data_IF_459561481804
#
_entry.id   IF_459561481804
#
_cell.length_a   1.000
_cell.length_b   1.000
_cell.length_c   1.000
_cell.angle_alpha   90.00
_cell.angle_beta   90.00
_cell.angle_gamma   90.00
#
_symmetry.space_group_name_H-M   'P 1'
#
loop_
_entity.id
_entity.type
_entity.pdbx_description
1 polymer ?
2 non-polymer ?
3 water ?
#
# COMPACT_ATOMS: atom_id res chain seq x y z
N UNK A 2 -14.46 -4.34 -22.58
CA UNK A 2 -14.00 -5.47 -23.38
C UNK A 2 -13.17 -6.39 -22.50
N UNK A 3 -13.40 -6.30 -21.17
CA UNK A 3 -12.69 -7.23 -20.34
C UNK A 3 -13.41 -8.57 -20.27
N UNK A 4 -12.67 -9.66 -20.10
CA UNK A 4 -13.24 -10.97 -19.79
C UNK A 4 -14.13 -10.86 -18.55
N UNK A 5 -15.14 -11.73 -18.40
CA UNK A 5 -15.89 -11.79 -17.16
C UNK A 5 -14.95 -12.22 -15.99
N UNK A 6 -15.07 -11.61 -14.82
CA UNK A 6 -14.34 -12.17 -13.66
C UNK A 6 -14.74 -13.62 -13.44
N UNK A 7 -13.79 -14.41 -12.92
CA UNK A 7 -13.99 -15.84 -12.69
C UNK A 7 -14.15 -16.12 -11.20
N UNK A 8 -15.39 -16.21 -10.69
CA UNK A 8 -15.59 -16.40 -9.28
C UNK A 8 -15.11 -17.77 -8.79
N UNK A 9 -15.25 -18.82 -9.62
CA UNK A 9 -14.77 -20.13 -9.20
C UNK A 9 -13.26 -20.08 -8.99
N UNK A 10 -12.58 -19.39 -9.91
CA UNK A 10 -11.11 -19.22 -9.77
C UNK A 10 -10.81 -18.38 -8.54
N UNK A 11 -11.55 -17.30 -8.29
CA UNK A 11 -11.34 -16.52 -7.06
C UNK A 11 -11.51 -17.40 -5.83
N UNK A 12 -12.55 -18.22 -5.83
CA UNK A 12 -12.82 -19.09 -4.69
C UNK A 12 -11.60 -20.01 -4.47
N UNK A 13 -11.07 -20.56 -5.56
CA UNK A 13 -9.91 -21.46 -5.41
C UNK A 13 -8.71 -20.73 -4.87
N UNK A 14 -8.49 -19.50 -5.28
CA UNK A 14 -7.36 -18.73 -4.75
C UNK A 14 -7.49 -18.57 -3.25
N UNK A 15 -8.65 -18.17 -2.77
CA UNK A 15 -8.82 -17.97 -1.31
C UNK A 15 -8.61 -19.27 -0.59
N UNK A 16 -9.16 -20.37 -1.12
CA UNK A 16 -9.06 -21.67 -0.46
C UNK A 16 -7.62 -22.10 -0.37
N UNK A 17 -6.87 -21.86 -1.45
CA UNK A 17 -5.44 -22.16 -1.43
C UNK A 17 -4.73 -21.33 -0.38
N UNK A 18 -5.05 -20.05 -0.30
CA UNK A 18 -4.38 -19.17 0.71
C UNK A 18 -4.64 -19.72 2.09
N UNK A 19 -5.87 -20.15 2.41
CA UNK A 19 -6.13 -20.74 3.72
C UNK A 19 -5.25 -21.98 3.93
N UNK A 20 -5.12 -22.81 2.91
CA UNK A 20 -4.36 -24.05 3.03
C UNK A 20 -2.88 -23.78 3.29
N UNK A 21 -2.43 -22.56 2.97
CA UNK A 21 -1.03 -22.15 3.13
C UNK A 21 -0.80 -21.33 4.39
N UNK A 22 -1.84 -21.04 5.16
CA UNK A 22 -1.62 -20.46 6.46
C UNK A 22 -2.35 -19.15 6.70
N UNK A 23 -3.10 -18.63 5.71
CA UNK A 23 -3.93 -17.43 6.01
C UNK A 23 -5.10 -17.80 6.86
N UNK A 24 -5.36 -17.17 8.00
CA UNK A 24 -6.58 -17.48 8.73
C UNK A 24 -7.84 -17.17 7.93
N UNK A 25 -7.80 -16.06 7.18
CA UNK A 25 -8.89 -15.62 6.37
C UNK A 25 -8.35 -14.95 5.11
N UNK A 26 -9.18 -14.98 4.07
CA UNK A 26 -8.80 -14.32 2.79
C UNK A 26 -10.06 -13.89 2.10
N UNK A 27 -10.02 -12.76 1.41
CA UNK A 27 -11.26 -12.24 0.78
C UNK A 27 -10.91 -11.35 -0.38
N UNK A 28 -11.90 -11.08 -1.19
CA UNK A 28 -11.71 -10.28 -2.41
C UNK A 28 -13.04 -9.67 -2.82
N UNK A 29 -12.97 -8.43 -3.28
CA UNK A 29 -14.10 -7.71 -3.85
C UNK A 29 -13.72 -7.20 -5.23
N UNK A 30 -14.57 -7.39 -6.20
CA UNK A 30 -14.43 -6.87 -7.57
C UNK A 30 -15.57 -5.91 -7.81
N UNK A 31 -15.25 -4.68 -8.25
CA UNK A 31 -16.29 -3.79 -8.75
C UNK A 31 -16.13 -3.83 -10.24
N UNK A 32 -17.01 -4.55 -10.94
CA UNK A 32 -16.95 -4.73 -12.38
C UNK A 32 -17.96 -3.83 -13.05
N UNK A 33 -17.54 -2.57 -13.25
CA UNK A 33 -18.40 -1.61 -13.95
C UNK A 33 -19.83 -1.61 -13.37
N UNK A 34 -19.93 -1.64 -12.05
CA UNK A 34 -21.26 -1.58 -11.40
C UNK A 34 -21.88 -2.90 -10.97
N UNK A 35 -21.25 -3.99 -11.31
CA UNK A 35 -21.65 -5.31 -10.85
C UNK A 35 -20.61 -5.77 -9.82
N UNK A 36 -21.06 -6.14 -8.61
CA UNK A 36 -20.09 -6.50 -7.57
C UNK A 36 -19.88 -7.99 -7.51
N UNK A 37 -18.62 -8.37 -7.30
CA UNK A 37 -18.26 -9.77 -6.93
C UNK A 37 -17.65 -9.73 -5.56
N UNK A 38 -18.03 -10.63 -4.65
CA UNK A 38 -17.45 -10.61 -3.33
C UNK A 38 -17.38 -12.01 -2.78
N UNK A 39 -16.18 -12.38 -2.33
CA UNK A 39 -15.95 -13.72 -1.80
C UNK A 39 -15.04 -13.61 -0.60
N UNK A 40 -15.19 -14.50 0.37
CA UNK A 40 -14.37 -14.57 1.56
C UNK A 40 -14.34 -16.00 2.06
N UNK A 41 -13.24 -16.40 2.70
CA UNK A 41 -13.19 -17.67 3.35
C UNK A 41 -12.37 -17.56 4.60
N UNK A 42 -12.77 -18.29 5.64
CA UNK A 42 -11.97 -18.28 6.86
C UNK A 42 -12.38 -17.21 7.86
N UNK A 43 -11.45 -16.88 8.74
CA UNK A 43 -11.75 -16.16 9.98
C UNK A 43 -11.02 -14.83 10.06
N UNK A 44 -11.79 -13.84 10.55
CA UNK A 44 -11.26 -12.55 10.91
C UNK A 44 -10.50 -12.62 12.25
N UNK A 45 -10.97 -13.46 13.16
CA UNK A 45 -10.36 -13.66 14.46
C UNK A 45 -10.29 -15.15 14.64
N UNK A 46 -9.05 -15.68 14.66
CA UNK A 46 -8.85 -17.12 14.74
C UNK A 46 -9.07 -17.70 16.11
N UNK A 47 -9.05 -16.84 17.14
CA UNK A 47 -9.27 -17.33 18.48
C UNK A 47 -10.75 -17.42 18.81
N UNK A 48 -11.53 -16.43 18.36
CA UNK A 48 -12.97 -16.47 18.57
C UNK A 48 -13.71 -17.20 17.46
N UNK A 49 -13.07 -17.35 16.29
CA UNK A 49 -13.77 -17.99 15.19
C UNK A 49 -14.62 -17.10 14.35
N UNK A 50 -14.70 -15.78 14.65
CA UNK A 50 -15.54 -14.91 13.85
C UNK A 50 -15.10 -14.91 12.39
N UNK A 51 -16.04 -15.13 11.49
CA UNK A 51 -15.77 -15.23 10.06
C UNK A 51 -15.26 -13.89 9.48
N UNK A 52 -14.34 -13.97 8.52
CA UNK A 52 -13.94 -12.76 7.76
C UNK A 52 -15.00 -12.47 6.74
N UNK A 53 -15.14 -11.18 6.41
CA UNK A 53 -16.07 -10.76 5.40
C UNK A 53 -15.51 -9.54 4.66
N UNK A 54 -16.00 -9.32 3.43
CA UNK A 54 -15.44 -8.24 2.62
C UNK A 54 -15.73 -6.85 3.14
N UNK A 55 -16.57 -6.70 4.16
CA UNK A 55 -16.76 -5.37 4.79
C UNK A 55 -15.83 -5.15 5.96
N UNK A 56 -15.01 -6.12 6.36
CA UNK A 56 -14.11 -5.94 7.48
C UNK A 56 -13.04 -4.90 7.14
N UNK A 57 -12.83 -3.93 8.06
CA UNK A 57 -11.69 -3.00 7.84
C UNK A 57 -10.38 -3.70 8.09
N UNK A 58 -9.31 -3.14 7.52
CA UNK A 58 -7.99 -3.77 7.67
C UNK A 58 -6.93 -2.72 7.42
N UNK A 59 -5.68 -3.07 7.78
CA UNK A 59 -4.51 -2.21 7.53
C UNK A 59 -4.00 -2.42 6.10
N UNK A 60 -3.97 -1.39 5.29
CA UNK A 60 -3.62 -1.51 3.89
C UNK A 60 -2.14 -1.44 3.64
N UNK A 61 -1.33 -1.17 4.68
CA UNK A 61 0.12 -1.15 4.54
C UNK A 61 0.54 -0.19 3.44
N UNK A 62 1.45 -0.62 2.60
CA UNK A 62 2.09 0.23 1.59
C UNK A 62 1.15 0.73 0.53
N UNK A 63 -0.09 0.28 0.47
CA UNK A 63 -1.10 0.97 -0.37
C UNK A 63 -1.19 2.44 0.01
N UNK A 64 -0.86 2.77 1.27
CA UNK A 64 -0.79 4.13 1.75
C UNK A 64 0.02 5.02 0.83
N UNK A 65 1.08 4.46 0.21
CA UNK A 65 1.93 5.32 -0.65
C UNK A 65 1.14 5.93 -1.79
N UNK A 66 0.10 5.24 -2.31
CA UNK A 66 -0.68 5.86 -3.36
C UNK A 66 -1.50 7.04 -2.86
N UNK A 67 -2.00 6.94 -1.61
CA UNK A 67 -2.66 8.13 -1.01
C UNK A 67 -1.68 9.31 -0.85
N UNK A 68 -0.48 9.00 -0.34
CA UNK A 68 0.54 10.06 -0.20
C UNK A 68 0.88 10.67 -1.55
N UNK A 69 1.03 9.83 -2.59
CA UNK A 69 1.34 10.30 -3.92
C UNK A 69 0.24 11.17 -4.49
N UNK A 70 -1.00 10.81 -4.27
CA UNK A 70 -2.11 11.66 -4.75
C UNK A 70 -2.06 13.03 -4.10
N UNK A 71 -1.82 13.10 -2.78
CA UNK A 71 -1.69 14.41 -2.15
C UNK A 71 -0.55 15.22 -2.78
N UNK A 72 0.63 14.64 -2.92
CA UNK A 72 1.75 15.34 -3.51
C UNK A 72 1.47 15.81 -4.93
N UNK A 73 0.81 14.96 -5.73
CA UNK A 73 0.54 15.39 -7.10
C UNK A 73 -0.51 16.49 -7.15
N UNK A 74 -1.45 16.52 -6.20
CA UNK A 74 -2.35 17.70 -6.16
C UNK A 74 -1.57 18.94 -5.76
N UNK A 75 -0.53 18.82 -4.90
CA UNK A 75 0.31 19.97 -4.59
C UNK A 75 1.04 20.41 -5.85
N UNK A 76 1.48 19.53 -6.71
CA UNK A 76 2.07 19.91 -8.01
C UNK A 76 1.04 20.65 -8.84
N UNK A 77 -0.19 20.16 -8.92
CA UNK A 77 -1.23 20.87 -9.64
C UNK A 77 -1.44 22.29 -9.14
N UNK A 78 -1.31 22.48 -7.82
CA UNK A 78 -1.49 23.77 -7.17
C UNK A 78 -0.28 24.67 -7.24
N UNK A 79 0.83 24.17 -7.79
CA UNK A 79 2.02 25.04 -7.92
C UNK A 79 2.91 25.06 -6.70
N UNK A 80 2.62 24.19 -5.74
CA UNK A 80 3.36 24.22 -4.48
C UNK A 80 4.55 23.31 -4.45
N UNK A 81 4.69 22.44 -5.43
CA UNK A 81 5.67 21.38 -5.48
C UNK A 81 6.10 21.20 -6.95
N UNK A 82 7.41 21.10 -7.16
CA UNK A 82 8.00 20.75 -8.47
C UNK A 82 8.64 19.39 -8.31
N UNK A 83 8.21 18.39 -9.11
CA UNK A 83 8.72 17.04 -8.89
C UNK A 83 10.23 16.96 -9.16
N UNK A 84 10.79 17.90 -9.95
CA UNK A 84 12.23 17.78 -10.24
C UNK A 84 13.09 18.67 -9.37
N UNK A 85 12.48 19.33 -8.38
CA UNK A 85 13.26 20.06 -7.40
C UNK A 85 13.84 19.07 -6.40
N UNK A 86 14.97 19.47 -5.81
CA UNK A 86 15.61 18.73 -4.73
C UNK A 86 14.72 18.60 -3.52
N UNK A 87 14.71 17.44 -2.89
CA UNK A 87 14.06 17.36 -1.56
C UNK A 87 14.57 18.42 -0.62
N UNK A 88 15.92 18.62 -0.60
CA UNK A 88 16.52 19.57 0.31
C UNK A 88 16.17 21.00 0.03
N UNK A 89 15.58 21.34 -1.11
CA UNK A 89 15.14 22.71 -1.32
C UNK A 89 13.96 22.98 -0.39
N UNK A 90 13.07 21.98 -0.20
CA UNK A 90 11.89 22.13 0.64
C UNK A 90 12.17 21.79 2.09
N UNK A 91 13.13 20.94 2.34
CA UNK A 91 13.47 20.45 3.70
C UNK A 91 14.97 20.62 3.84
N UNK A 92 15.45 21.85 4.00
CA UNK A 92 16.91 22.04 3.96
C UNK A 92 17.63 21.17 5.01
N UNK A 93 18.74 20.62 4.55
CA UNK A 93 19.62 19.81 5.38
C UNK A 93 19.08 18.39 5.60
N UNK A 94 17.94 17.98 5.02
CA UNK A 94 17.37 16.67 5.34
C UNK A 94 18.27 15.54 4.89
N UNK A 95 18.64 15.59 3.60
CA UNK A 95 19.32 14.44 2.97
C UNK A 95 20.75 14.80 2.67
N UNK A 96 21.61 13.78 2.61
CA UNK A 96 23.03 14.06 2.39
C UNK A 96 23.36 14.44 0.95
N UNK A 97 22.40 14.48 0.02
CA UNK A 97 22.67 14.78 -1.40
C UNK A 97 21.54 15.65 -1.92
N UNK A 98 21.87 16.90 -2.26
CA UNK A 98 20.90 17.82 -2.87
C UNK A 98 20.38 17.29 -4.19
N UNK A 99 21.09 16.34 -4.84
CA UNK A 99 20.60 15.88 -6.14
C UNK A 99 19.40 14.96 -6.04
N UNK A 100 19.08 14.46 -4.85
CA UNK A 100 17.88 13.60 -4.71
C UNK A 100 16.62 14.45 -4.86
N UNK A 101 15.80 14.13 -5.86
CA UNK A 101 14.62 14.95 -6.13
C UNK A 101 13.35 14.29 -5.61
N UNK A 102 12.30 15.09 -5.60
CA UNK A 102 10.98 14.58 -5.18
C UNK A 102 10.52 13.45 -6.06
N UNK A 103 10.72 13.54 -7.39
CA UNK A 103 10.35 12.50 -8.31
C UNK A 103 11.10 11.19 -8.02
N UNK A 104 12.38 11.34 -7.70
CA UNK A 104 13.12 10.13 -7.36
C UNK A 104 12.62 9.44 -6.09
N UNK A 105 12.32 10.23 -5.05
CA UNK A 105 11.79 9.58 -3.83
C UNK A 105 10.47 8.91 -4.17
N UNK A 106 9.59 9.54 -4.97
CA UNK A 106 8.24 8.96 -5.20
C UNK A 106 8.27 7.70 -6.05
N UNK A 107 9.39 7.47 -6.77
CA UNK A 107 9.53 6.32 -7.66
C UNK A 107 10.57 5.33 -7.14
N UNK A 108 11.03 5.47 -5.89
CA UNK A 108 12.01 4.55 -5.31
C UNK A 108 13.30 4.52 -6.12
N UNK A 109 13.74 5.69 -6.56
CA UNK A 109 15.01 5.83 -7.27
C UNK A 109 15.95 6.76 -6.53
N UNK A 110 15.77 6.95 -5.22
CA UNK A 110 16.61 7.92 -4.47
C UNK A 110 17.92 7.40 -3.92
N UNK A 111 18.05 6.07 -3.79
CA UNK A 111 19.20 5.45 -3.13
C UNK A 111 19.08 5.42 -1.63
N UNK A 112 18.03 5.97 -1.02
CA UNK A 112 17.99 6.05 0.45
C UNK A 112 17.82 4.64 1.02
N UNK A 113 18.63 4.33 2.03
CA UNK A 113 18.60 3.00 2.64
C UNK A 113 17.26 2.80 3.36
N UNK A 114 16.73 1.61 3.28
CA UNK A 114 15.43 1.29 3.91
C UNK A 114 15.71 0.79 5.32
N UNK A 115 15.41 1.60 6.32
CA UNK A 115 15.59 1.26 7.75
C UNK A 115 14.78 0.05 8.16
N UNK A 116 13.72 -0.25 7.40
CA UNK A 116 12.80 -1.30 7.89
C UNK A 116 13.53 -2.63 7.76
N UNK A 117 14.55 -2.79 6.92
CA UNK A 117 15.27 -4.07 6.96
C UNK A 117 15.92 -4.32 8.33
N UNK A 118 16.48 -3.28 8.94
CA UNK A 118 17.06 -3.46 10.28
C UNK A 118 15.94 -3.70 11.26
N UNK A 119 14.87 -2.92 11.20
CA UNK A 119 13.83 -3.08 12.20
C UNK A 119 13.22 -4.46 12.22
N UNK A 120 13.00 -5.04 11.02
CA UNK A 120 12.24 -6.29 10.92
C UNK A 120 13.08 -7.47 10.41
N UNK A 121 14.39 -7.39 10.64
CA UNK A 121 15.26 -8.52 10.30
C UNK A 121 14.77 -9.82 10.94
N UNK A 122 14.38 -9.75 12.20
CA UNK A 122 13.70 -10.86 12.84
C UNK A 122 12.23 -10.44 12.90
N UNK A 123 11.35 -11.18 12.27
CA UNK A 123 9.96 -10.69 12.05
C UNK A 123 9.23 -10.39 13.35
N UNK A 124 9.10 -11.38 14.22
CA UNK A 124 8.27 -11.17 15.40
C UNK A 124 9.01 -10.30 16.42
N UNK A 125 10.28 -10.54 16.72
CA UNK A 125 10.97 -9.62 17.63
C UNK A 125 10.96 -8.18 17.12
N UNK A 126 11.10 -7.95 15.81
CA UNK A 126 11.06 -6.60 15.26
C UNK A 126 9.70 -5.96 15.45
N UNK A 127 8.64 -6.75 15.19
CA UNK A 127 7.28 -6.25 15.46
C UNK A 127 7.13 -5.87 16.92
N UNK A 128 7.57 -6.74 17.84
CA UNK A 128 7.41 -6.43 19.26
C UNK A 128 8.20 -5.19 19.62
N UNK A 129 9.33 -4.93 18.92
CA UNK A 129 10.14 -3.78 19.23
C UNK A 129 9.46 -2.47 18.80
N UNK A 130 8.75 -2.41 17.70
CA UNK A 130 8.24 -1.11 17.26
C UNK A 130 6.73 -0.95 17.40
N UNK A 131 5.98 -2.02 17.70
CA UNK A 131 4.54 -1.93 17.63
C UNK A 131 3.93 -0.85 18.49
N UNK A 132 4.54 -0.54 19.62
CA UNK A 132 4.04 0.43 20.57
C UNK A 132 4.93 1.67 20.65
N UNK A 133 5.77 1.91 19.64
CA UNK A 133 6.65 3.09 19.59
C UNK A 133 6.04 4.17 18.72
N UNK A 134 6.33 5.38 19.12
CA UNK A 134 5.93 6.55 18.30
C UNK A 134 7.23 7.21 17.83
N UNK A 135 7.36 7.35 16.54
CA UNK A 135 8.52 8.00 15.93
C UNK A 135 8.11 9.30 15.29
N UNK A 136 9.03 10.28 15.25
CA UNK A 136 8.82 11.42 14.38
C UNK A 136 9.26 11.04 12.97
N UNK A 137 8.87 11.82 11.97
CA UNK A 137 9.40 11.59 10.61
C UNK A 137 10.92 11.69 10.64
N UNK A 138 11.45 12.70 11.34
CA UNK A 138 12.92 12.88 11.39
C UNK A 138 13.61 11.67 12.03
N UNK A 139 12.99 11.09 13.05
CA UNK A 139 13.62 9.88 13.66
C UNK A 139 13.86 8.82 12.59
N UNK A 140 12.89 8.60 11.72
CA UNK A 140 13.01 7.52 10.73
C UNK A 140 14.03 7.88 9.69
N UNK A 141 14.02 9.16 9.24
CA UNK A 141 15.07 9.56 8.29
C UNK A 141 16.46 9.41 8.91
N UNK A 142 16.63 9.81 10.18
CA UNK A 142 17.96 9.63 10.80
C UNK A 142 18.33 8.16 10.83
N UNK A 143 17.39 7.23 11.09
CA UNK A 143 17.73 5.78 11.03
C UNK A 143 18.22 5.38 9.67
N UNK A 144 17.56 5.85 8.59
CA UNK A 144 18.07 5.56 7.23
C UNK A 144 19.48 6.07 7.03
N UNK A 145 19.69 7.33 7.46
CA UNK A 145 20.96 8.00 7.16
C UNK A 145 22.10 7.48 8.02
N UNK A 146 21.91 6.59 8.96
CA UNK A 146 23.04 5.89 9.58
C UNK A 146 23.75 5.06 8.52
N UNK A 147 23.11 4.73 7.42
CA UNK A 147 23.68 3.95 6.36
C UNK A 147 23.91 4.83 5.13
N UNK A 148 24.91 4.46 4.33
CA UNK A 148 25.08 5.20 3.08
C UNK A 148 23.96 4.93 2.11
N UNK A 149 23.79 5.85 1.18
CA UNK A 149 22.89 5.54 0.08
C UNK A 149 23.42 4.30 -0.62
N UNK A 150 22.53 3.64 -1.35
CA UNK A 150 22.91 2.35 -1.95
C UNK A 150 23.12 2.49 -3.44
N UNK A 151 22.64 3.63 -4.01
CA UNK A 151 22.89 3.94 -5.41
C UNK A 151 22.86 5.43 -5.61
N UNK A 152 23.40 5.91 -6.74
CA UNK A 152 23.39 7.35 -7.07
C UNK A 152 21.94 7.79 -7.35
N UNK A 153 21.66 9.06 -7.15
CA UNK A 153 20.29 9.59 -7.35
C UNK A 153 19.75 9.24 -8.71
N UNK A 154 18.58 8.63 -8.77
CA UNK A 154 17.88 8.33 -10.00
C UNK A 154 18.37 7.05 -10.63
N UNK A 155 19.44 6.38 -10.15
CA UNK A 155 20.18 5.41 -10.94
C UNK A 155 19.50 4.04 -10.98
N UNK A 156 18.72 3.65 -9.99
CA UNK A 156 18.14 2.31 -9.97
C UNK A 156 16.87 2.30 -9.12
N UNK A 157 16.01 1.37 -9.41
CA UNK A 157 14.86 1.10 -8.53
C UNK A 157 15.31 0.31 -7.30
N UNK A 158 14.98 0.82 -6.13
CA UNK A 158 15.27 0.08 -4.90
C UNK A 158 14.17 0.48 -3.92
N UNK A 159 13.21 -0.40 -3.68
CA UNK A 159 12.11 0.05 -2.83
C UNK A 159 12.61 0.44 -1.45
N UNK A 160 12.09 1.55 -0.96
CA UNK A 160 12.46 1.93 0.39
C UNK A 160 11.34 2.69 1.06
N UNK A 161 10.91 2.25 2.24
CA UNK A 161 9.91 2.96 3.01
C UNK A 161 10.35 4.37 3.31
N UNK A 162 11.70 4.57 3.42
CA UNK A 162 12.21 5.90 3.72
C UNK A 162 11.70 6.94 2.75
N UNK A 163 11.56 6.54 1.50
CA UNK A 163 11.08 7.48 0.47
C UNK A 163 9.72 8.07 0.83
N UNK A 164 8.80 7.26 1.34
CA UNK A 164 7.46 7.79 1.64
C UNK A 164 7.37 8.34 3.06
N UNK A 165 8.36 8.14 3.90
CA UNK A 165 8.53 8.96 5.10
C UNK A 165 8.89 10.39 4.63
N UNK A 166 9.87 10.53 3.73
CA UNK A 166 10.13 11.86 3.14
C UNK A 166 8.84 12.45 2.56
N UNK A 167 8.08 11.64 1.84
CA UNK A 167 6.85 12.18 1.27
C UNK A 167 5.97 12.81 2.33
N UNK A 168 5.77 12.15 3.48
CA UNK A 168 4.92 12.70 4.54
C UNK A 168 5.49 13.98 5.11
N UNK A 169 6.81 14.05 5.26
CA UNK A 169 7.42 15.27 5.77
C UNK A 169 7.21 16.39 4.79
N UNK A 170 7.32 16.12 3.50
CA UNK A 170 7.06 17.15 2.49
C UNK A 170 5.62 17.64 2.57
N UNK A 171 4.66 16.71 2.63
CA UNK A 171 3.26 17.07 2.72
C UNK A 171 3.04 18.00 3.91
N UNK A 172 3.55 17.63 5.09
CA UNK A 172 3.26 18.43 6.27
C UNK A 172 3.95 19.78 6.22
N UNK A 173 5.18 19.82 5.67
CA UNK A 173 5.88 21.12 5.63
C UNK A 173 5.19 22.05 4.66
N UNK A 174 4.82 21.55 3.46
CA UNK A 174 4.33 22.43 2.41
C UNK A 174 2.87 22.87 2.67
N UNK A 175 2.08 22.08 3.35
CA UNK A 175 0.72 22.44 3.65
C UNK A 175 0.54 23.06 5.00
N UNK A 176 1.43 22.81 5.97
CA UNK A 176 1.21 23.23 7.34
C UNK A 176 0.16 22.40 8.05
N UNK A 177 -0.21 21.23 7.50
CA UNK A 177 -1.24 20.39 8.09
C UNK A 177 -0.66 18.99 8.27
N UNK A 178 -1.35 18.22 9.10
CA UNK A 178 -0.94 16.82 9.29
C UNK A 178 -1.33 16.03 8.03
N UNK A 179 -0.63 14.90 7.85
CA UNK A 179 -1.05 14.04 6.71
C UNK A 179 -2.48 13.55 6.94
N UNK A 180 -2.91 13.30 8.17
CA UNK A 180 -4.28 12.90 8.37
C UNK A 180 -5.30 13.89 7.78
N UNK A 181 -5.07 15.17 8.09
CA UNK A 181 -5.93 16.25 7.57
C UNK A 181 -5.91 16.29 6.06
N UNK A 182 -4.72 16.18 5.46
CA UNK A 182 -4.63 16.24 3.99
C UNK A 182 -5.32 15.06 3.36
N UNK A 183 -5.10 13.84 3.88
CA UNK A 183 -5.80 12.67 3.33
C UNK A 183 -7.30 12.87 3.43
N UNK A 184 -7.75 13.34 4.60
CA UNK A 184 -9.20 13.50 4.79
C UNK A 184 -9.77 14.49 3.80
N UNK A 185 -9.12 15.66 3.69
CA UNK A 185 -9.73 16.74 2.91
C UNK A 185 -9.59 16.51 1.42
N UNK A 186 -8.49 15.85 1.00
CA UNK A 186 -8.22 15.72 -0.46
C UNK A 186 -8.70 14.43 -1.05
N UNK A 187 -8.94 13.41 -0.21
CA UNK A 187 -9.25 12.06 -0.70
C UNK A 187 -10.44 11.49 0.04
N UNK A 188 -10.38 11.28 1.35
CA UNK A 188 -11.41 10.47 2.04
C UNK A 188 -12.77 11.15 2.00
N UNK A 189 -12.82 12.46 2.29
CA UNK A 189 -14.15 13.13 2.22
C UNK A 189 -14.64 13.24 0.81
N UNK A 190 -13.90 13.77 -0.18
CA UNK A 190 -14.48 13.89 -1.54
C UNK A 190 -14.93 12.59 -2.16
N UNK A 191 -14.27 11.47 -1.83
CA UNK A 191 -14.71 10.17 -2.35
C UNK A 191 -15.66 9.41 -1.43
N UNK A 192 -16.01 10.02 -0.28
CA UNK A 192 -16.91 9.42 0.69
C UNK A 192 -16.42 8.02 1.13
N UNK A 193 -15.13 7.94 1.50
CA UNK A 193 -14.53 6.69 1.92
C UNK A 193 -14.75 6.46 3.42
N UNK A 194 -15.98 6.01 3.72
CA UNK A 194 -16.49 5.91 5.07
C UNK A 194 -15.79 4.83 5.88
N UNK A 195 -15.04 3.94 5.25
CA UNK A 195 -14.29 2.91 5.98
C UNK A 195 -12.80 3.21 6.06
N UNK A 196 -12.41 4.43 5.64
CA UNK A 196 -10.97 4.72 5.48
C UNK A 196 -10.53 5.74 6.52
N UNK A 197 -9.41 5.47 7.14
CA UNK A 197 -8.93 6.24 8.28
C UNK A 197 -7.42 6.34 8.29
N UNK A 198 -6.94 7.38 8.96
CA UNK A 198 -5.53 7.51 9.30
C UNK A 198 -5.51 8.00 10.75
N UNK A 199 -5.22 7.14 11.67
CA UNK A 199 -5.43 7.42 13.10
C UNK A 199 -4.11 7.46 13.86
N UNK A 200 -2.99 7.33 13.18
CA UNK A 200 -1.68 7.27 13.80
C UNK A 200 -1.54 8.35 14.86
N UNK A 201 -1.00 8.08 16.03
CA UNK A 201 -0.43 6.80 16.48
C UNK A 201 -1.40 5.89 17.23
N UNK A 202 -2.71 6.08 17.09
CA UNK A 202 -3.66 5.19 17.76
C UNK A 202 -3.50 3.78 17.22
N UNK A 203 -3.65 2.80 18.11
CA UNK A 203 -3.50 1.37 17.82
C UNK A 203 -4.80 0.68 17.55
N UNK A 204 -5.95 1.30 17.82
CA UNK A 204 -7.25 0.69 17.58
C UNK A 204 -7.64 0.84 16.13
N UNK A 205 -8.24 -0.23 15.60
CA UNK A 205 -8.86 -0.16 14.26
C UNK A 205 -10.34 0.16 14.47
N UNK A 206 -10.85 1.30 14.00
CA UNK A 206 -12.24 1.60 14.28
C UNK A 206 -13.19 0.60 13.62
N UNK A 207 -14.25 0.23 14.31
CA UNK A 207 -15.30 -0.61 13.76
C UNK A 207 -14.85 -2.03 13.53
N UNK A 208 -15.70 -2.79 12.89
CA UNK A 208 -15.49 -4.24 12.70
C UNK A 208 -14.33 -4.40 11.76
N UNK A 209 -13.37 -5.23 12.18
CA UNK A 209 -12.17 -5.38 11.39
C UNK A 209 -11.66 -6.82 11.39
N UNK A 210 -10.85 -7.12 10.40
CA UNK A 210 -10.08 -8.35 10.40
C UNK A 210 -8.92 -8.19 11.38
N UNK A 211 -8.64 -9.15 12.22
CA UNK A 211 -7.38 -9.16 13.01
C UNK A 211 -6.26 -9.59 12.06
N UNK A 212 -5.08 -9.13 12.34
CA UNK A 212 -3.90 -9.51 11.57
C UNK A 212 -3.11 -10.57 12.30
N UNK A 213 -2.57 -11.52 11.58
CA UNK A 213 -1.79 -12.61 12.19
C UNK A 213 -0.41 -12.72 11.54
N UNK A 214 0.60 -12.36 12.32
CA UNK A 214 1.97 -12.36 11.83
C UNK A 214 2.50 -13.76 11.90
N UNK A 215 3.00 -14.26 10.78
CA UNK A 215 3.63 -15.58 10.72
C UNK A 215 5.05 -15.45 11.28
N UNK A 216 5.49 -16.30 12.21
CA UNK A 216 6.87 -16.22 12.69
C UNK A 216 7.86 -16.69 11.66
N UNK A 217 9.15 -16.34 11.84
CA UNK A 217 10.18 -16.83 10.93
C UNK A 217 10.43 -18.33 11.07
N UNK A 218 10.07 -18.96 12.17
CA UNK A 218 10.21 -20.41 12.35
C UNK A 218 9.06 -21.13 11.68
N UNK A 219 9.36 -22.01 10.71
CA UNK A 219 8.29 -22.73 10.02
C UNK A 219 7.45 -23.47 11.05
N UNK A 220 6.13 -23.42 10.92
CA UNK A 220 5.22 -24.16 11.83
C UNK A 220 4.99 -23.41 13.12
N UNK A 221 5.60 -22.24 13.39
CA UNK A 221 5.48 -21.55 14.65
C UNK A 221 4.11 -20.94 14.81
N UNK A 222 3.69 -20.72 16.06
CA UNK A 222 2.36 -20.18 16.37
C UNK A 222 2.24 -18.76 15.84
N UNK A 223 1.05 -18.42 15.34
CA UNK A 223 0.82 -17.06 14.82
C UNK A 223 0.70 -16.06 16.00
N UNK A 224 1.12 -14.83 15.68
CA UNK A 224 1.08 -13.71 16.61
C UNK A 224 0.01 -12.72 16.17
N UNK A 225 -0.90 -12.33 17.07
CA UNK A 225 -1.88 -11.32 16.76
C UNK A 225 -1.14 -9.98 16.62
N UNK A 226 -1.16 -9.40 15.44
CA UNK A 226 -0.48 -8.15 15.19
C UNK A 226 -1.42 -7.01 14.84
N UNK A 227 -2.71 -7.18 15.16
CA UNK A 227 -3.75 -6.23 14.79
C UNK A 227 -3.48 -4.81 15.28
N UNK A 228 -3.15 -4.65 16.55
CA UNK A 228 -3.07 -3.32 17.20
C UNK A 228 -1.64 -2.86 17.34
N UNK A 229 -1.30 -1.87 16.55
CA UNK A 229 0.04 -1.28 16.58
C UNK A 229 -0.09 0.17 16.13
N UNK A 230 0.96 0.96 16.38
CA UNK A 230 0.89 2.37 16.00
C UNK A 230 1.13 2.54 14.53
N UNK A 231 1.85 1.64 13.89
CA UNK A 231 2.34 1.81 12.49
C UNK A 231 3.16 3.08 12.38
N UNK A 232 3.76 3.53 13.49
CA UNK A 232 4.52 4.79 13.51
C UNK A 232 5.83 4.63 12.74
N UNK A 233 6.32 3.40 12.60
CA UNK A 233 7.51 3.15 11.79
C UNK A 233 7.26 3.37 10.31
N UNK A 234 6.00 3.50 9.86
CA UNK A 234 5.69 3.72 8.44
C UNK A 234 4.95 5.03 8.17
N UNK A 235 3.93 5.35 8.96
CA UNK A 235 3.18 6.64 8.78
C UNK A 235 2.73 6.81 7.34
N UNK A 236 3.15 7.85 6.63
CA UNK A 236 2.76 8.09 5.23
C UNK A 236 3.29 7.06 4.26
N UNK A 237 4.11 6.10 4.69
CA UNK A 237 4.44 4.92 3.87
C UNK A 237 3.55 3.72 4.14
N UNK A 238 2.70 3.73 5.19
CA UNK A 238 2.02 2.49 5.51
C UNK A 238 0.84 2.47 6.47
N UNK A 239 0.36 3.59 7.05
CA UNK A 239 -0.58 3.50 8.17
C UNK A 239 -2.07 3.67 7.84
N UNK A 240 -2.48 3.75 6.57
CA UNK A 240 -3.94 3.88 6.29
C UNK A 240 -4.68 2.59 6.64
N UNK A 241 -5.90 2.77 7.17
CA UNK A 241 -6.89 1.71 7.37
C UNK A 241 -7.97 1.88 6.32
N UNK A 242 -8.41 0.78 5.71
CA UNK A 242 -9.52 0.93 4.71
C UNK A 242 -10.29 -0.39 4.61
N UNK A 243 -11.04 -0.49 3.50
CA UNK A 243 -11.89 -1.63 3.19
C UNK A 243 -11.75 -1.94 1.73
N UNK A 244 -12.22 -3.16 1.35
CA UNK A 244 -12.16 -3.51 -0.06
C UNK A 244 -13.02 -2.56 -0.88
N UNK A 245 -14.20 -2.19 -0.42
CA UNK A 245 -15.03 -1.26 -1.21
C UNK A 245 -14.30 0.09 -1.37
N UNK A 246 -13.71 0.62 -0.29
CA UNK A 246 -13.09 1.94 -0.40
C UNK A 246 -11.82 1.91 -1.25
N UNK A 247 -10.98 0.88 -1.18
CA UNK A 247 -9.82 0.87 -2.06
C UNK A 247 -10.25 0.72 -3.52
N UNK A 248 -11.32 -0.03 -3.78
CA UNK A 248 -11.84 -0.10 -5.15
C UNK A 248 -12.29 1.30 -5.62
N UNK A 249 -13.02 2.00 -4.71
CA UNK A 249 -13.47 3.36 -5.09
C UNK A 249 -12.26 4.26 -5.38
N UNK A 250 -11.28 4.18 -4.50
CA UNK A 250 -10.09 5.06 -4.62
C UNK A 250 -9.34 4.79 -5.91
N UNK A 251 -8.99 3.54 -6.23
CA UNK A 251 -8.20 3.30 -7.43
C UNK A 251 -9.05 3.52 -8.70
N UNK A 252 -10.36 3.25 -8.66
CA UNK A 252 -11.19 3.61 -9.81
C UNK A 252 -11.20 5.11 -10.03
N UNK A 253 -11.34 5.90 -8.96
CA UNK A 253 -11.30 7.35 -9.07
C UNK A 253 -9.98 7.87 -9.62
N UNK A 254 -8.90 7.26 -9.11
CA UNK A 254 -7.57 7.65 -9.62
C UNK A 254 -7.46 7.41 -11.10
N UNK A 255 -7.75 6.19 -11.55
CA UNK A 255 -7.44 5.84 -12.95
C UNK A 255 -8.41 6.53 -13.88
N UNK A 256 -9.64 6.84 -13.42
CA UNK A 256 -10.61 7.50 -14.28
C UNK A 256 -10.43 9.01 -14.25
N UNK A 257 -9.40 9.55 -13.59
CA UNK A 257 -9.00 10.94 -13.74
C UNK A 257 -9.65 11.88 -12.77
N UNK A 258 -10.17 11.37 -11.63
CA UNK A 258 -10.87 12.22 -10.69
C UNK A 258 -10.02 12.87 -9.62
N UNK A 259 -8.77 12.51 -9.48
CA UNK A 259 -8.01 12.92 -8.28
C UNK A 259 -6.89 13.90 -8.57
N UNK A 260 -6.67 14.28 -9.81
CA UNK A 260 -5.59 15.21 -10.19
C UNK A 260 -5.77 15.56 -11.67
N UNK A 261 -4.95 16.52 -12.11
CA UNK A 261 -5.02 16.84 -13.54
C UNK A 261 -4.52 15.68 -14.37
N UNK A 262 -4.87 15.69 -15.65
CA UNK A 262 -4.39 14.70 -16.60
C UNK A 262 -2.89 14.68 -16.64
N UNK A 263 -2.29 15.87 -16.61
CA UNK A 263 -0.81 15.96 -16.69
C UNK A 263 -0.16 15.22 -15.51
N UNK A 264 -0.71 15.41 -14.31
CA UNK A 264 -0.10 14.77 -13.13
C UNK A 264 -0.41 13.28 -13.13
N UNK A 265 -1.55 12.82 -13.59
CA UNK A 265 -1.76 11.37 -13.72
C UNK A 265 -0.77 10.75 -14.68
N UNK A 266 -0.45 11.48 -15.78
CA UNK A 266 0.54 10.99 -16.72
C UNK A 266 1.90 10.86 -16.06
N UNK A 267 2.28 11.85 -15.24
CA UNK A 267 3.55 11.77 -14.48
C UNK A 267 3.55 10.54 -13.55
N UNK A 268 2.40 10.29 -12.91
CA UNK A 268 2.26 9.18 -11.97
C UNK A 268 2.44 7.82 -12.63
N UNK A 269 2.13 7.77 -13.95
CA UNK A 269 2.26 6.52 -14.72
C UNK A 269 3.48 6.45 -15.62
N UNK A 270 4.53 7.27 -15.29
CA UNK A 270 5.80 7.08 -16.03
C UNK A 270 6.52 5.93 -15.32
N UNK A 271 6.58 4.78 -15.97
CA UNK A 271 7.00 3.54 -15.32
C UNK A 271 8.52 3.39 -15.27
N UNK A 272 9.03 3.12 -14.08
CA UNK A 272 10.36 2.60 -13.80
C UNK A 272 10.24 1.09 -13.86
N UNK A 273 11.08 0.44 -14.62
CA UNK A 273 10.99 -1.00 -14.72
C UNK A 273 11.30 -1.66 -13.39
N UNK A 274 10.50 -2.62 -12.93
CA UNK A 274 10.73 -3.46 -11.78
C UNK A 274 11.14 -4.86 -12.26
N UNK A 275 10.37 -5.41 -13.20
CA UNK A 275 10.72 -6.68 -13.86
C UNK A 275 9.97 -6.73 -15.19
N UNK A 276 10.07 -7.84 -15.90
CA UNK A 276 9.50 -7.84 -17.23
C UNK A 276 7.98 -7.73 -17.16
N UNK A 277 7.33 -7.86 -16.03
CA UNK A 277 5.85 -7.77 -15.94
C UNK A 277 5.42 -6.75 -14.90
N UNK A 278 6.30 -5.85 -14.47
CA UNK A 278 5.94 -4.88 -13.44
C UNK A 278 6.73 -3.58 -13.56
N UNK A 279 6.03 -2.50 -13.23
CA UNK A 279 6.63 -1.20 -13.19
C UNK A 279 6.25 -0.47 -11.93
N UNK A 280 6.99 0.60 -11.65
CA UNK A 280 6.64 1.51 -10.53
C UNK A 280 6.59 2.94 -11.06
N UNK A 281 5.54 3.68 -10.82
CA UNK A 281 5.33 5.04 -11.31
C UNK A 281 5.76 5.99 -10.17
N UNK A 282 4.78 6.82 -9.75
CA UNK A 282 4.96 7.68 -8.57
C UNK A 282 3.95 7.22 -7.52
N UNK A 283 4.39 6.42 -6.56
CA UNK A 283 3.47 5.82 -5.61
C UNK A 283 2.39 4.97 -6.24
N UNK A 284 2.77 4.21 -7.29
CA UNK A 284 1.79 3.45 -8.06
C UNK A 284 2.50 2.30 -8.74
N UNK A 285 1.90 1.13 -8.75
CA UNK A 285 2.46 -0.09 -9.37
C UNK A 285 1.65 -0.40 -10.63
N UNK A 286 2.37 -0.95 -11.60
CA UNK A 286 1.75 -1.61 -12.79
C UNK A 286 2.06 -3.08 -12.74
N UNK A 287 1.06 -3.93 -12.92
CA UNK A 287 1.27 -5.38 -13.10
C UNK A 287 0.67 -5.78 -14.45
N UNK A 288 1.48 -6.54 -15.20
CA UNK A 288 1.12 -7.11 -16.50
C UNK A 288 0.61 -8.54 -16.34
N UNK A 289 -0.65 -8.74 -16.71
CA UNK A 289 -1.29 -10.04 -16.45
C UNK A 289 -1.16 -10.95 -17.64
N UNK A 290 -1.42 -12.24 -17.41
CA UNK A 290 -1.05 -13.24 -18.41
C UNK A 290 -1.81 -13.09 -19.70
N UNK A 291 -3.02 -12.54 -19.61
CA UNK A 291 -3.87 -12.40 -20.80
C UNK A 291 -3.62 -11.10 -21.55
N UNK A 292 -2.54 -10.39 -21.18
CA UNK A 292 -2.18 -9.23 -21.97
C UNK A 292 -2.82 -7.96 -21.46
N UNK A 293 -3.39 -7.95 -20.27
CA UNK A 293 -4.01 -6.76 -19.65
C UNK A 293 -3.02 -6.22 -18.65
N UNK A 294 -2.82 -4.92 -18.52
CA UNK A 294 -2.12 -4.35 -17.36
C UNK A 294 -3.12 -3.72 -16.40
N UNK A 295 -2.76 -3.80 -15.11
CA UNK A 295 -3.58 -3.17 -14.07
C UNK A 295 -2.68 -2.36 -13.16
N UNK A 296 -3.31 -1.44 -12.41
CA UNK A 296 -2.63 -0.29 -11.82
C UNK A 296 -3.10 -0.10 -10.40
N UNK A 297 -2.18 0.05 -9.45
CA UNK A 297 -2.64 0.17 -8.05
C UNK A 297 -1.46 -0.05 -7.12
N UNK A 298 -1.64 -0.80 -6.04
CA UNK A 298 -0.52 -0.99 -5.15
C UNK A 298 -0.81 -2.25 -4.30
N UNK A 299 0.28 -2.81 -3.76
CA UNK A 299 0.26 -3.85 -2.77
C UNK A 299 0.60 -3.31 -1.39
N UNK A 300 0.21 -4.06 -0.37
CA UNK A 300 0.59 -3.76 1.00
C UNK A 300 0.96 -5.01 1.79
N UNK A 301 1.95 -4.85 2.66
CA UNK A 301 2.36 -5.98 3.54
C UNK A 301 2.71 -5.75 5.04
N UNK A 302 1.95 -4.89 5.70
CA UNK A 302 2.08 -4.51 7.07
C UNK A 302 1.80 -5.73 7.93
N UNK A 303 2.29 -5.75 9.16
CA UNK A 303 2.29 -7.02 9.90
C UNK A 303 0.87 -7.59 10.03
N UNK A 304 0.72 -8.82 9.51
CA UNK A 304 -0.54 -9.52 9.58
C UNK A 304 -1.54 -9.28 8.48
N UNK A 305 -1.18 -8.44 7.48
CA UNK A 305 -2.09 -8.12 6.41
C UNK A 305 -1.40 -8.01 5.06
N UNK A 306 -1.82 -8.81 4.12
CA UNK A 306 -1.41 -8.71 2.71
C UNK A 306 -2.56 -8.19 1.86
N UNK A 307 -2.32 -7.06 1.21
CA UNK A 307 -3.31 -6.41 0.37
C UNK A 307 -2.84 -6.33 -1.08
N UNK A 308 -3.76 -6.60 -2.00
CA UNK A 308 -3.62 -6.23 -3.43
C UNK A 308 -4.78 -5.31 -3.79
N UNK A 309 -4.53 -4.14 -4.37
CA UNK A 309 -5.63 -3.27 -4.81
C UNK A 309 -5.27 -2.67 -6.16
N UNK A 310 -5.95 -3.09 -7.20
CA UNK A 310 -5.58 -2.72 -8.57
C UNK A 310 -6.86 -2.45 -9.38
N UNK A 311 -6.71 -1.57 -10.37
CA UNK A 311 -7.80 -1.23 -11.28
C UNK A 311 -7.32 -1.26 -12.71
N UNK A 312 -8.30 -1.42 -13.62
CA UNK A 312 -7.98 -1.32 -15.07
C UNK A 312 -7.64 0.12 -15.42
N UNK A 313 -7.08 0.29 -16.63
CA UNK A 313 -6.58 1.61 -17.07
C UNK A 313 -7.62 2.70 -16.97
N UNK A 314 -8.90 2.37 -17.28
CA UNK A 314 -9.92 3.42 -17.26
C UNK A 314 -10.66 3.41 -15.93
N UNK A 315 -10.21 2.61 -14.96
CA UNK A 315 -10.92 2.59 -13.68
C UNK A 315 -12.21 1.79 -13.64
N UNK A 316 -12.68 1.22 -14.76
CA UNK A 316 -14.04 0.64 -14.74
C UNK A 316 -14.10 -0.67 -13.99
N UNK A 317 -12.98 -1.41 -13.87
CA UNK A 317 -12.96 -2.63 -13.05
C UNK A 317 -11.87 -2.42 -11.98
N UNK A 318 -12.21 -2.66 -10.72
CA UNK A 318 -11.24 -2.61 -9.65
C UNK A 318 -11.39 -3.83 -8.78
N UNK A 319 -10.29 -4.23 -8.16
CA UNK A 319 -10.22 -5.44 -7.35
C UNK A 319 -9.36 -5.15 -6.13
N UNK A 320 -9.86 -5.57 -4.98
CA UNK A 320 -9.07 -5.50 -3.75
C UNK A 320 -9.18 -6.85 -3.06
N UNK A 321 -8.02 -7.40 -2.75
CA UNK A 321 -7.93 -8.70 -2.06
C UNK A 321 -7.10 -8.52 -0.79
N UNK A 322 -7.45 -9.29 0.23
CA UNK A 322 -6.82 -9.19 1.56
C UNK A 322 -6.70 -10.61 2.12
N UNK A 323 -5.51 -10.95 2.59
CA UNK A 323 -5.34 -12.11 3.48
C UNK A 323 -4.80 -11.59 4.79
N UNK A 324 -5.34 -12.05 5.92
CA UNK A 324 -4.93 -11.52 7.23
C UNK A 324 -3.80 -12.33 7.86
N UNK A 325 -2.77 -12.52 7.00
CA UNK A 325 -1.46 -12.89 7.54
C UNK A 325 -0.40 -12.09 6.81
N UNK A 326 0.83 -12.11 7.33
CA UNK A 326 1.99 -11.68 6.57
C UNK A 326 3.18 -12.56 6.97
N UNK A 327 4.30 -12.25 6.30
CA UNK A 327 5.53 -13.08 6.44
C UNK A 327 5.23 -14.53 6.03
N UNK A 328 4.51 -14.68 4.93
CA UNK A 328 4.16 -16.00 4.39
C UNK A 328 4.17 -15.86 2.88
N UNK A 329 5.33 -16.11 2.26
CA UNK A 329 5.47 -15.88 0.83
C UNK A 329 4.51 -16.74 0.03
N UNK A 330 4.20 -17.96 0.49
CA UNK A 330 3.25 -18.78 -0.28
C UNK A 330 1.93 -18.06 -0.36
N UNK A 331 1.42 -17.54 0.76
CA UNK A 331 0.18 -16.80 0.76
C UNK A 331 0.27 -15.57 -0.12
N UNK A 332 1.36 -14.82 0.04
CA UNK A 332 1.54 -13.61 -0.77
C UNK A 332 1.43 -13.92 -2.26
N UNK A 333 2.13 -15.00 -2.69
CA UNK A 333 2.10 -15.34 -4.14
C UNK A 333 0.73 -15.79 -4.54
N UNK A 334 0.07 -16.58 -3.70
CA UNK A 334 -1.25 -17.04 -4.06
C UNK A 334 -2.20 -15.88 -4.20
N UNK A 335 -2.18 -14.91 -3.31
CA UNK A 335 -3.18 -13.83 -3.37
C UNK A 335 -3.01 -12.99 -4.61
N UNK A 336 -1.83 -12.92 -5.21
CA UNK A 336 -1.66 -12.22 -6.49
C UNK A 336 -2.51 -12.82 -7.59
N UNK A 337 -2.83 -14.10 -7.45
CA UNK A 337 -3.63 -14.80 -8.47
C UNK A 337 -5.03 -14.26 -8.53
N UNK A 338 -5.53 -13.56 -7.49
CA UNK A 338 -6.85 -12.94 -7.59
C UNK A 338 -6.90 -11.96 -8.77
N UNK A 339 -5.78 -11.34 -9.12
CA UNK A 339 -5.84 -10.38 -10.23
C UNK A 339 -6.06 -11.09 -11.55
N UNK A 340 -5.42 -12.25 -11.71
CA UNK A 340 -5.65 -13.09 -12.91
C UNK A 340 -7.12 -13.48 -13.00
N UNK A 341 -7.69 -14.05 -11.95
CA UNK A 341 -9.06 -14.50 -12.04
C UNK A 341 -10.02 -13.34 -12.25
N UNK A 342 -9.74 -12.19 -11.59
CA UNK A 342 -10.68 -11.09 -11.64
C UNK A 342 -10.63 -10.34 -12.98
N UNK A 343 -9.45 -10.21 -13.58
CA UNK A 343 -9.30 -9.45 -14.81
C UNK A 343 -9.23 -10.35 -16.03
N UNK A 344 -8.51 -11.46 -15.96
CA UNK A 344 -8.37 -12.30 -17.17
C UNK A 344 -9.48 -13.34 -17.27
N UNK A 345 -10.16 -13.67 -16.18
CA UNK A 345 -11.25 -14.60 -16.17
C UNK A 345 -10.86 -16.03 -16.37
N UNK A 346 -11.84 -16.87 -16.76
CA UNK A 346 -11.61 -18.30 -16.93
C UNK A 346 -10.65 -18.57 -18.06
N UNK A 347 -9.73 -19.53 -17.86
CA UNK A 347 -8.82 -19.91 -18.92
C UNK A 347 -9.61 -20.46 -20.11
X LIG B 1 8.08 -3.27 1.86
X LIG B 1 8.54 -3.58 0.11
X LIG B 1 7.57 -4.21 -0.55
X LIG B 1 5.97 -4.15 -0.07
X LIG B 1 5.58 -3.59 0.79
X LIG B 1 6.47 -2.73 1.48
X LIG B 1 7.92 -5.05 -1.72
X LIG B 1 5.00 -4.95 -0.92
X LIG B 1 3.82 -4.58 -0.95
X LIG B 1 5.28 -5.98 -1.57
X LIG B 1 3.35 -2.51 2.67
X LIG B 1 5.77 -3.20 3.78
X LIG B 1 5.79 -2.24 2.79
X LIG B 1 4.30 -1.84 2.38
X LIG B 1 6.41 -3.19 5.04
X LIG B 1 6.37 -4.11 5.89
X LIG B 1 7.79 -4.88 6.16
X LIG B 1 8.86 -4.32 5.52
X LIG B 1 10.11 -4.90 5.68
X LIG B 1 10.24 -6.04 6.46
X LIG B 1 9.14 -6.55 7.14
X LIG B 1 7.88 -6.00 6.91
X LIG B 1 7.11 -2.01 5.15
X LIG B 1 8.40 -6.21 -0.92
X LIG B 1 9.35 -7.21 -1.54
X LIG B 1 9.53 -8.17 -0.39
X LIG B 1 8.80 -7.71 -2.80
X LIG B 1 10.18 -7.89 0.62
X LIG B 1 8.92 -9.42 -0.48
X LIG B 1 9.63 -8.45 -3.66
X LIG B 1 10.70 -8.64 -3.06
X LIG B 1 8.83 -8.67 -4.93
X LIG B 1 8.07 -9.97 5.51
X LIG B 1 8.89 -10.24 0.73
X LIG B 1 8.40 -11.62 0.26
X LIG B 1 7.99 -9.61 1.75
X LIG B 1 7.08 -8.91 1.43
X LIG B 1 8.38 -9.93 3.04
X LIG B 1 7.51 -9.56 4.14
X LIG B 1 6.22 -10.34 4.15
X LIG B 1 6.08 -11.31 3.37
X LIG B 1 5.42 -10.00 5.02
X LIG B 1 9.69 -9.27 -6.06
X LIG B 1 8.80 -9.41 -7.33
X LIG B 1 7.46 -10.01 -6.81
X LIG B 1 9.39 -10.20 -8.38
X LIG B 1 9.25 -11.50 -8.73
X LIG B 1 7.54 -10.98 -6.01
X LIG B 1 6.41 -9.46 -7.22
X LIG B 1 9.11 -11.83 -10.24
X LIG B 1 9.86 -12.34 -8.11
#
# INVERSE_FOLDING_TARGET
ADLPAPDDTGLQAVLHTALSQGAPGAMVRVDDNGTIHQLSEGVADRATGRAITTTDRFRVGSVTKSFSAVVLLQLVDEGKLDLDASVNTYLPGLLPDDRITVRQVMSHRSGLYDYTNDMFAQTVPGFESVRNKVFSYQDLITLSLKHGVTNAPGAAYSYSNTNFVVAGMLIEKLTGHSVATEYQNRIFTPLNLTDTFYVHPDTVIPGTHANGYLTPDEAGGALVDSTEQTVSWAQSAGAVISSTQDLDTFFSALMSGQLMSAAQLAQMQQWTTVNSTQGYGLGLRRRDLSCGISVYGHTGTVQGYYTYAFASKDGKRSVTALANTSNNVNVLNTMARTLESAFCGKPTT
CEH S1 C1 C2 C3 N1 C4 C5 C6 O1 O2 O3 N2 C7 C8 C9 C10 C11 C12 C13 C14 C15 C16 O11 C17 C18 C19 N4 O4 N3 C24 O7 C20 C25 C27 C28 C29 O8 N6 C30 C31 O9 O10 C21 C22 C23 N5 C26 O5 O6 C32 O12
#
